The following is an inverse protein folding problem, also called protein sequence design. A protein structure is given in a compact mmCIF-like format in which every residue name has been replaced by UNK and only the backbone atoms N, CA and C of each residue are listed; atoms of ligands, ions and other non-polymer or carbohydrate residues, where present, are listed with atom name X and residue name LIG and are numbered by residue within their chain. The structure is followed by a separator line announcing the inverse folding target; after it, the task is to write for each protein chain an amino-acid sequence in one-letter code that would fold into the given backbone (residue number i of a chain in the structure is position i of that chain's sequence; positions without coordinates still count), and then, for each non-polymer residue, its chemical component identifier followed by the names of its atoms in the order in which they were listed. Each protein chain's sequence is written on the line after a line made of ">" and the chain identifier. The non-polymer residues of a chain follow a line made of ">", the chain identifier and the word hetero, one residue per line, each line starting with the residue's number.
data_IF_834653889280
#
_entry.id   IF_834653889280
#
_cell.length_a   1.000
_cell.length_b   1.000
_cell.length_c   1.000
_cell.angle_alpha   90.00
_cell.angle_beta   90.00
_cell.angle_gamma   90.00
#
_symmetry.space_group_name_H-M   'P 1'
#
loop_
_entity.id
_entity.type
_entity.pdbx_description
1 polymer ?
#
# COMPACT_ATOMS: atom_id res chain seq x y z
N UNK A 1 -0.98 -4.45 23.67
CA UNK A 1 -1.90 -3.71 22.16
C UNK A 1 -1.15 -2.63 21.97
N UNK A 2 -0.18 -1.81 22.15
CA UNK A 2 -0.04 -0.15 22.08
C UNK A 2 0.96 -0.24 21.16
N UNK A 3 1.97 -1.14 20.98
CA UNK A 3 3.69 -1.79 20.52
C UNK A 3 2.70 -2.38 19.42
N UNK A 4 2.05 -3.46 19.78
CA UNK A 4 1.17 -4.37 18.24
C UNK A 4 0.41 -3.38 17.44
N UNK A 5 0.14 -2.26 17.61
CA UNK A 5 -0.70 -1.39 16.81
C UNK A 5 0.52 -0.61 15.45
N UNK A 6 1.24 0.04 16.31
CA UNK A 6 2.50 0.35 15.86
C UNK A 6 3.16 -0.30 14.86
N UNK A 7 3.46 -1.58 15.03
CA UNK A 7 4.34 -3.03 14.38
C UNK A 7 2.93 -2.71 13.22
N UNK A 8 2.04 -3.34 13.31
CA UNK A 8 1.01 -3.68 12.06
C UNK A 8 0.64 -2.78 11.06
N UNK A 9 0.63 -1.30 12.13
CA UNK A 9 0.61 -0.19 11.06
C UNK A 9 1.92 0.18 10.23
N UNK A 10 2.86 0.12 10.91
CA UNK A 10 4.25 -0.57 9.93
C UNK A 10 4.74 -1.16 8.88
N UNK A 11 4.09 -2.25 9.29
CA UNK A 11 4.11 -3.16 8.34
C UNK A 11 2.54 -3.08 7.48
N UNK A 12 1.75 -2.39 7.52
CA UNK A 12 1.06 -1.62 6.68
C UNK A 12 1.08 -0.81 5.33
N UNK A 13 1.96 0.33 5.91
CA UNK A 13 2.69 1.07 5.32
C UNK A 13 3.68 0.38 3.93
N UNK A 14 4.87 -0.74 5.27
CA UNK A 14 5.88 -1.45 4.36
C UNK A 14 5.29 -2.12 3.20
N UNK A 15 3.90 -2.70 3.64
CA UNK A 15 3.45 -3.77 2.45
C UNK A 15 2.72 -2.70 1.71
N UNK A 16 3.15 -1.53 1.31
CA UNK A 16 1.73 -0.77 0.37
C UNK A 16 3.13 -0.36 -0.06
N UNK A 17 4.31 0.34 0.06
CA UNK A 17 5.45 0.97 -0.80
C UNK A 17 5.96 -0.22 -1.41
N UNK A 18 5.97 -1.77 -1.03
CA UNK A 18 6.31 -3.06 -1.64
C UNK A 18 5.68 -3.63 -2.40
N UNK A 19 4.07 -2.83 -2.63
CA UNK A 19 3.40 -2.90 -3.52
C UNK A 19 3.20 -1.74 -4.83
N UNK A 20 3.25 -0.49 -4.46
CA UNK A 20 4.07 -0.18 -5.42
C UNK A 20 5.28 -0.14 -6.47
N UNK A 21 6.13 -0.97 -5.62
CA UNK A 21 7.65 -1.37 -5.99
C UNK A 21 7.53 -2.71 -7.06
N UNK A 22 6.47 -3.53 -6.55
CA UNK A 22 6.22 -4.91 -7.47
C UNK A 22 5.60 -4.20 -8.56
N UNK A 23 4.72 -3.56 -8.65
CA UNK A 23 3.81 -3.02 -9.31
C UNK A 23 4.44 -2.24 -10.38
N UNK A 24 5.22 -1.17 -10.05
CA UNK A 24 6.58 -0.76 -11.10
C UNK A 24 7.60 -2.03 -11.74
N UNK A 25 7.55 -3.05 -11.28
CA UNK A 25 8.60 -3.79 -12.42
C UNK A 25 7.64 -4.52 -13.27
N UNK A 26 6.27 -4.96 -12.48
CA UNK A 26 5.54 -6.43 -12.99
C UNK A 26 4.68 -5.51 -13.98
N UNK A 27 4.27 -4.32 -14.17
CA UNK A 27 3.59 -3.85 -15.06
C UNK A 27 3.57 -3.73 -16.38
N UNK A 28 5.40 -3.15 -16.34
CA UNK A 28 5.60 -2.97 -17.79
C UNK A 28 6.10 -4.89 -18.73
N UNK A 29 5.58 -5.54 -18.06
CA UNK A 29 5.84 -6.80 -18.06
C UNK A 29 4.68 -7.75 -18.52
N UNK A 30 3.25 -6.97 -18.24
CA UNK A 30 2.00 -7.45 -18.85
C UNK A 30 1.68 -7.51 -19.96
N UNK A 31 1.10 -7.94 -20.94
CA UNK A 31 1.15 -7.85 -22.06
C UNK A 31 -0.43 -7.20 -21.72
N UNK A 32 -0.69 -6.17 -21.47
CA UNK A 32 -2.31 -5.29 -21.12
C UNK A 32 -2.45 -4.62 -22.63
N UNK A 33 -3.37 -4.26 -22.64
CA UNK A 33 -3.72 -2.61 -23.65
C UNK A 33 -3.75 -1.77 -22.40
N UNK A 34 -3.07 -0.45 -23.45
CA UNK A 34 -3.50 1.06 -22.66
C UNK A 34 -4.19 1.09 -21.49
N UNK A 35 -5.35 1.18 -21.81
CA UNK A 35 -6.99 0.77 -21.14
C UNK A 35 -6.65 0.18 -19.87
N UNK A 36 -6.22 -0.98 -19.67
CA UNK A 36 -6.19 -2.25 -18.77
C UNK A 36 -4.73 -1.58 -17.63
N UNK A 37 -4.01 -1.31 -18.54
CA UNK A 37 -2.54 -1.15 -17.56
C UNK A 37 -2.75 0.57 -16.74
N UNK A 38 -3.67 1.34 -17.65
CA UNK A 38 -4.16 2.37 -16.88
C UNK A 38 -5.35 2.63 -15.41
N UNK A 39 -6.13 1.77 -15.73
CA UNK A 39 -7.31 0.80 -14.53
C UNK A 39 -6.27 0.28 -13.65
N UNK A 40 -5.73 -0.60 -13.92
CA UNK A 40 -4.70 -1.58 -12.59
C UNK A 40 -3.66 -0.79 -12.14
N UNK A 41 -3.11 0.50 -12.72
CA UNK A 41 -2.56 1.10 -12.22
C UNK A 41 -3.32 2.30 -11.19
N UNK A 42 -4.49 2.39 -11.62
CA UNK A 42 -5.13 3.70 -10.75
C UNK A 42 -5.69 2.50 -9.30
N UNK A 43 -5.81 1.33 -9.94
CA UNK A 43 -6.51 0.62 -8.82
C UNK A 43 -5.58 0.06 -7.88
N UNK A 44 -4.06 -0.12 -8.12
CA UNK A 44 -3.28 -0.47 -6.75
C UNK A 44 -2.81 0.96 -6.10
N UNK A 45 -2.70 2.23 -6.89
CA UNK A 45 -2.51 3.38 -6.31
C UNK A 45 -3.74 3.52 -5.07
N UNK A 46 -5.06 3.29 -5.74
CA UNK A 46 -6.37 3.38 -3.90
C UNK A 46 -5.61 2.34 -3.14
N UNK A 47 -5.15 1.00 -3.45
CA UNK A 47 -4.59 -0.28 -2.37
C UNK A 47 -3.93 0.37 -1.55
N UNK A 48 -3.09 0.93 -2.22
CA UNK A 48 -1.57 1.64 -1.37
C UNK A 48 -1.82 2.96 -0.88
N UNK A 49 -2.70 3.53 -1.21
CA UNK A 49 -3.59 4.98 -0.18
C UNK A 49 -4.14 4.56 1.09
N UNK A 50 -4.77 3.41 0.42
CA UNK A 50 -5.78 2.55 2.06
C UNK A 50 -4.94 2.39 2.67
N UNK A 51 -3.73 1.55 1.74
CA UNK A 51 -2.38 1.14 2.83
C UNK A 51 -1.81 1.44 4.14
N UNK A 52 -1.52 2.41 3.50
CA UNK A 52 -0.27 3.72 4.24
C UNK A 52 -1.17 4.61 4.81
N UNK A 53 -2.55 4.98 4.42
CA UNK A 53 -3.53 5.63 5.13
C UNK A 53 -3.78 4.79 6.67
N UNK A 54 -4.25 3.35 6.42
CA UNK A 54 -4.52 2.83 7.97
C UNK A 54 -3.29 2.67 8.67
N UNK A 55 -2.37 2.32 7.61
CA UNK A 55 -0.79 2.05 8.25
C UNK A 55 -0.87 3.19 9.13
N UNK A 56 -0.45 4.49 8.92
CA UNK A 56 -0.38 5.96 9.54
C UNK A 56 -1.13 5.52 10.46
N UNK A 57 -3.17 5.55 10.15
CA UNK A 57 -3.91 5.53 11.41
C UNK A 57 -3.12 4.81 12.43
N UNK A 58 -3.33 3.56 12.33
CA UNK A 58 -2.98 2.43 13.44
C UNK A 58 -1.34 2.89 14.24
N UNK A 59 -0.54 3.42 13.65
CA UNK A 59 0.60 3.87 14.42
C UNK A 59 0.69 4.71 15.26
N UNK A 60 -0.32 6.12 14.32
CA UNK A 60 -0.98 7.09 15.26
C UNK A 60 -1.72 7.11 16.65
N UNK A 61 -2.94 5.96 16.12
CA UNK A 61 -3.38 5.56 18.24
C UNK A 61 -2.69 4.67 18.51
N UNK A 62 -1.61 3.77 18.22
CA UNK A 62 -0.34 3.50 18.68
C UNK A 62 0.70 4.19 19.71
N UNK A 63 0.36 5.49 19.20
CA UNK A 63 1.74 6.25 19.84
C UNK A 63 0.56 7.59 20.63
N UNK A 64 -0.61 7.70 20.69
CA UNK A 64 -1.22 8.42 21.84
C UNK A 64 -2.80 7.51 22.38
N UNK A 65 -2.51 6.24 23.14
CA UNK A 65 -3.03 5.25 23.21
C UNK A 65 -1.63 4.92 24.67
#
# INVERSE_FOLDING_TARGET
>A
MNTELIAFGTIAIAAGVGLLYAARHLYPRLDLSEEGLASVRLLTALIVGVLVLAGLGLVAVGLLT
#
